data_IF_922789024107
#
_entry.id   IF_922789024107
#
_cell.length_a   1.000
_cell.length_b   1.000
_cell.length_c   1.000
_cell.angle_alpha   90.00
_cell.angle_beta   90.00
_cell.angle_gamma   90.00
#
_symmetry.space_group_name_H-M   'P 1'
#
loop_
_entity.id
_entity.type
_entity.pdbx_description
1 polymer ?
#
# COMPACT_ATOMS: atom_id res chain seq x y z
N UNK A 1 10.02 33.31 15.99
CA UNK A 1 8.88 32.54 16.55
C UNK A 1 9.36 32.02 16.92
N UNK A 2 8.05 31.58 18.30
CA UNK A 2 8.81 30.38 19.25
C UNK A 2 7.97 28.87 18.99
N UNK A 3 9.03 28.34 18.75
CA UNK A 3 8.59 26.66 18.59
C UNK A 3 7.89 26.13 19.73
N UNK A 4 6.51 25.41 20.20
CA UNK A 4 6.03 24.51 21.09
C UNK A 4 6.89 23.36 20.86
N UNK A 5 6.95 22.48 22.47
CA UNK A 5 7.10 21.35 21.97
C UNK A 5 6.27 20.44 21.63
N UNK A 6 6.92 19.37 20.79
CA UNK A 6 5.70 18.15 20.56
C UNK A 6 4.58 17.80 21.57
N UNK A 7 3.12 17.82 21.33
CA UNK A 7 2.34 17.95 22.51
C UNK A 7 2.20 15.96 22.14
N UNK A 8 2.43 14.51 23.52
CA UNK A 8 1.86 13.44 22.92
C UNK A 8 0.60 13.68 22.55
N UNK A 9 -0.21 12.45 21.84
CA UNK A 9 -1.39 12.43 20.88
C UNK A 9 -1.71 10.79 20.50
N UNK A 10 -2.72 10.56 20.74
CA UNK A 10 -2.93 9.21 19.87
C UNK A 10 -4.78 9.54 19.02
N UNK A 11 -4.43 8.85 18.23
CA UNK A 11 -5.87 8.93 17.23
C UNK A 11 -6.16 8.04 16.70
N UNK A 12 -7.40 7.39 16.40
CA UNK A 12 -7.32 6.74 15.78
C UNK A 12 -9.00 6.49 15.05
N UNK A 13 -9.16 5.92 13.69
CA UNK A 13 -10.57 5.39 13.37
C UNK A 13 -10.44 4.55 12.27
N UNK A 14 -12.10 3.41 11.82
CA UNK A 14 -12.32 2.15 11.79
C UNK A 14 -13.69 2.37 11.22
N UNK A 15 -14.26 2.61 9.94
CA UNK A 15 -15.47 2.87 9.25
C UNK A 15 -15.42 1.75 7.70
N UNK A 16 -16.44 1.79 7.79
CA UNK A 16 -16.66 0.74 6.90
C UNK A 16 -17.77 1.82 5.64
N UNK A 17 -17.96 1.80 3.92
CA UNK A 17 -18.42 2.77 3.39
C UNK A 17 -19.62 1.75 2.89
N UNK A 18 -20.39 2.45 2.53
CA UNK A 18 -21.70 2.15 1.53
C UNK A 18 -21.30 0.68 0.99
N UNK A 19 -20.36 0.78 0.28
CA UNK A 19 -19.85 -0.29 -0.37
C UNK A 19 -18.87 -1.50 0.35
N UNK A 20 -19.07 -1.75 1.39
CA UNK A 20 -18.29 -2.57 2.46
C UNK A 20 -16.74 -2.26 2.15
N UNK A 21 -16.29 -1.19 1.82
CA UNK A 21 -15.05 -1.00 1.87
C UNK A 21 -14.59 -0.70 3.40
N UNK A 22 -13.90 -1.25 4.05
CA UNK A 22 -13.23 -1.10 5.59
C UNK A 22 -12.03 -0.08 5.11
N UNK A 23 -12.03 0.95 6.08
CA UNK A 23 -10.83 1.72 6.15
C UNK A 23 -10.39 1.95 7.67
N UNK A 24 -9.09 2.14 7.99
CA UNK A 24 -8.80 2.48 9.37
C UNK A 24 -7.35 2.91 9.20
N UNK A 25 -7.24 3.85 10.36
CA UNK A 25 -5.96 4.78 10.42
C UNK A 25 -5.65 4.84 12.19
N UNK A 26 -4.73 4.37 12.44
CA UNK A 26 -4.29 4.51 13.92
C UNK A 26 -2.86 5.00 13.91
N UNK A 27 -2.50 6.32 14.84
CA UNK A 27 -0.98 6.64 15.13
C UNK A 27 -1.08 7.51 16.67
N UNK A 28 -0.02 7.44 16.91
CA UNK A 28 0.90 7.88 18.40
C UNK A 28 2.07 8.80 17.79
N UNK A 29 1.50 10.04 18.26
CA UNK A 29 3.14 10.74 18.54
C UNK A 29 3.35 10.96 20.01
N UNK A 30 4.52 10.91 19.87
CA UNK A 30 5.17 11.15 21.50
C UNK A 30 5.93 12.85 21.50
N UNK A 31 6.66 12.61 22.78
CA UNK A 31 7.33 13.95 23.09
C UNK A 31 8.90 14.24 22.65
N UNK A 32 9.19 13.37 21.57
CA UNK A 32 10.15 13.53 20.64
C UNK A 32 9.57 13.72 19.16
N UNK A 33 8.50 14.06 19.33
CA UNK A 33 7.87 14.28 17.70
C UNK A 33 7.86 12.79 16.70
N UNK A 34 7.89 11.68 17.45
CA UNK A 34 8.02 10.43 16.45
C UNK A 34 6.80 10.39 16.60
N UNK A 35 6.43 9.61 15.46
CA UNK A 35 5.10 9.04 14.62
C UNK A 35 5.46 7.55 14.89
N UNK A 36 4.31 6.93 15.13
CA UNK A 36 4.01 5.69 15.02
C UNK A 36 2.86 5.32 14.23
N UNK A 37 2.21 4.30 13.31
CA UNK A 37 0.86 4.20 13.32
C UNK A 37 0.63 3.32 12.05
N UNK A 38 -0.13 2.93 11.81
CA UNK A 38 -0.65 2.06 10.55
C UNK A 38 -2.12 2.87 9.96
N UNK A 39 -2.02 2.63 8.58
CA UNK A 39 -3.30 2.93 7.96
C UNK A 39 -3.90 1.69 6.73
N UNK A 40 -4.51 1.71 6.23
CA UNK A 40 -5.14 1.08 5.24
C UNK A 40 -6.39 0.74 4.93
N UNK A 41 -7.05 -0.41 3.96
CA UNK A 41 -8.40 -0.44 3.63
C UNK A 41 -8.65 -2.13 3.60
N UNK A 42 -9.67 -2.19 3.11
CA UNK A 42 -9.88 -3.98 3.33
C UNK A 42 -11.24 -3.46 2.19
N UNK A 43 -11.42 -3.91 0.95
CA UNK A 43 -12.20 -3.77 0.32
C UNK A 43 -13.72 -5.05 0.04
N UNK A 44 -14.71 -4.76 -0.15
CA UNK A 44 -15.38 -6.02 -0.31
C UNK A 44 -15.10 -7.15 -0.91
N UNK A 45 -14.45 -7.33 -1.81
CA UNK A 45 -13.25 -8.64 -2.44
C UNK A 45 -12.26 -8.98 -1.88
N UNK A 46 -11.82 -8.75 -0.94
CA UNK A 46 -10.67 -8.73 0.20
C UNK A 46 -9.21 -8.13 -0.81
N UNK A 47 -9.61 -7.25 -1.86
CA UNK A 47 -8.04 -6.52 -1.42
C UNK A 47 -7.93 -5.88 -0.88
N UNK A 48 -6.56 -5.24 -0.35
CA UNK A 48 -6.38 -4.90 1.22
C UNK A 48 -4.89 -3.82 0.47
N UNK A 49 -4.42 -2.89 1.43
CA UNK A 49 -3.32 -2.31 1.94
C UNK A 49 -3.09 -1.82 3.07
N UNK A 50 -2.49 -2.55 3.56
CA UNK A 50 -1.67 -2.10 5.04
C UNK A 50 -0.60 -1.32 5.15
N UNK A 51 -0.41 -0.69 5.48
CA UNK A 51 0.67 0.14 5.55
C UNK A 51 0.89 0.59 7.18
N UNK A 52 2.04 -0.09 7.79
CA UNK A 52 2.85 0.54 8.82
C UNK A 52 3.71 1.02 8.88
N UNK A 53 3.75 2.31 9.35
CA UNK A 53 5.13 3.25 9.29
C UNK A 53 5.62 4.03 11.07
N UNK A 54 6.68 4.37 10.31
CA UNK A 54 7.57 5.65 11.66
C UNK A 54 8.15 6.87 10.92
N UNK A 55 7.92 8.04 11.64
CA UNK A 55 8.37 8.99 11.42
C UNK A 55 9.22 9.30 12.73
N UNK A 56 10.27 9.96 12.21
CA UNK A 56 11.03 10.25 13.45
C UNK A 56 13.01 11.20 12.59
N UNK A 57 13.34 11.08 13.66
CA UNK A 57 14.49 12.08 13.03
C UNK A 57 15.40 11.04 11.87
N UNK A 58 15.03 10.12 11.27
CA UNK A 58 16.03 9.51 10.10
C UNK A 58 14.84 9.68 8.98
N UNK A 59 13.20 10.35 9.22
CA UNK A 59 12.51 10.28 8.16
C UNK A 59 11.72 9.46 8.42
N UNK A 60 10.51 9.28 7.60
CA UNK A 60 9.58 8.79 7.18
C UNK A 60 9.81 7.26 6.71
N UNK A 61 9.93 6.07 7.46
CA UNK A 61 9.74 4.51 6.82
C UNK A 61 8.65 3.97 7.22
N UNK A 62 8.25 2.93 5.64
CA UNK A 62 7.02 2.30 5.93
C UNK A 62 7.10 0.69 5.50
N UNK A 63 6.22 -0.35 5.89
CA UNK A 63 6.48 -1.37 5.37
C UNK A 63 5.09 -1.59 4.96
N UNK A 64 4.67 -2.09 3.60
CA UNK A 64 3.00 -2.08 3.03
C UNK A 64 2.68 -3.76 2.61
N UNK A 65 1.88 -4.05 3.66
CA UNK A 65 1.43 -5.32 3.24
C UNK A 65 0.13 -5.17 2.44
N UNK A 66 0.17 -5.81 0.97
CA UNK A 66 -0.73 -5.76 -0.13
C UNK A 66 -0.99 -7.02 -0.77
N UNK A 67 -2.22 -7.23 -1.07
CA UNK A 67 -2.48 -7.88 -1.95
C UNK A 67 -2.91 -7.88 -3.79
N UNK A 68 -2.75 -6.05 -3.80
CA UNK A 68 -2.94 -5.08 -4.91
C UNK A 68 -2.52 -6.05 -6.28
N UNK A 69 -3.65 -5.97 -7.53
CA UNK A 69 -2.49 -6.29 -8.68
C UNK A 69 -1.78 -5.49 -8.87
N UNK A 70 -0.54 -5.72 -10.09
CA UNK A 70 0.31 -4.88 -10.13
C UNK A 70 1.16 -4.64 -9.64
N UNK A 71 1.46 -4.40 -8.11
CA UNK A 71 2.15 -4.00 -7.27
C UNK A 71 3.23 -5.11 -7.08
N UNK A 72 4.22 -4.93 -7.21
CA UNK A 72 5.64 -5.99 -7.42
C UNK A 72 6.66 -5.69 -5.89
N UNK A 73 6.67 -6.90 -4.93
CA UNK A 73 7.59 -6.91 -3.92
C UNK A 73 8.79 -6.21 -4.09
N UNK A 74 9.21 -5.60 -3.29
CA UNK A 74 10.58 -5.03 -3.05
C UNK A 74 10.61 -3.68 -1.80
N UNK A 75 11.63 -2.90 -2.20
CA UNK A 75 11.55 -1.92 -1.79
C UNK A 75 11.86 -0.46 -2.37
N UNK A 76 11.62 0.46 -2.30
CA UNK A 76 11.66 2.32 -2.94
C UNK A 76 11.52 2.80 -1.70
N UNK A 77 12.64 4.31 -2.01
CA UNK A 77 12.46 5.27 -1.21
C UNK A 77 11.69 5.13 0.31
N UNK A 78 12.34 4.57 1.31
CA UNK A 78 12.52 3.61 2.60
C UNK A 78 11.41 3.15 2.97
N UNK A 79 10.42 2.80 1.64
CA UNK A 79 9.42 1.41 1.48
C UNK A 79 9.67 0.48 1.35
N UNK A 80 9.53 -0.48 2.01
CA UNK A 80 9.57 -2.37 1.97
C UNK A 80 7.78 -2.03 1.14
N UNK A 81 7.53 -3.02 0.20
CA UNK A 81 6.61 -4.03 -0.13
C UNK A 81 6.57 -5.46 -0.16
N UNK A 82 5.42 -5.91 0.52
CA UNK A 82 5.44 -7.49 1.26
C UNK A 82 4.37 -7.41 0.42
N UNK A 83 4.05 -7.79 -0.94
CA UNK A 83 3.21 -7.77 -1.77
C UNK A 83 3.21 -9.28 -2.34
N UNK A 84 1.72 -9.61 -2.14
CA UNK A 84 1.64 -10.97 -2.66
C UNK A 84 0.19 -10.90 -3.76
N UNK A 85 0.08 -10.19 -4.95
CA UNK A 85 -0.85 -9.63 -5.52
C UNK A 85 -1.89 -10.64 -6.20
N UNK A 86 -2.87 -10.44 -6.00
CA UNK A 86 -4.19 -11.12 -6.67
C UNK A 86 -3.86 -11.26 -8.20
N UNK A 87 -4.63 -12.50 -8.72
CA UNK A 87 -3.94 -12.23 -10.53
C UNK A 87 -5.54 -12.57 -10.80
N UNK A 88 -5.56 -10.83 -10.89
CA UNK A 88 -6.97 -10.50 -12.10
C UNK A 88 -6.64 -10.45 -13.75
N UNK A 89 -6.69 -12.03 -13.70
CA UNK A 89 -6.58 -12.31 -15.04
C UNK A 89 -6.98 -10.71 -16.14
N UNK A 90 -6.45 -10.53 -17.24
CA UNK A 90 -7.53 -10.05 -18.43
C UNK A 90 -8.44 -10.50 -18.53
N UNK A 91 -9.40 -10.28 -18.42
CA UNK A 91 -10.59 -11.38 -19.42
C UNK A 91 -10.06 -11.21 -20.63
N UNK A 92 -9.92 -12.38 -20.47
CA UNK A 92 -9.71 -13.09 -21.71
C UNK A 92 -10.39 -13.21 -23.06
N UNK A 93 -11.53 -12.35 -23.01
CA UNK A 93 -12.18 -11.84 -24.47
C UNK A 93 -10.92 -11.30 -25.25
N UNK A 94 -9.90 -12.66 -25.75
CA UNK A 94 -9.16 -11.77 -25.96
C UNK A 94 -7.93 -12.98 -26.51
N UNK A 95 -8.16 -14.28 -26.02
CA UNK A 95 -7.24 -15.52 -26.70
C UNK A 95 -7.42 -15.58 -28.10
N UNK A 96 -6.91 -15.00 -28.99
CA UNK A 96 -6.21 -14.99 -30.25
C UNK A 96 -5.61 -13.60 -30.65
N UNK A 97 -4.55 -13.90 -31.54
CA UNK A 97 -3.99 -13.02 -32.06
C UNK A 97 -2.51 -12.31 -31.01
N UNK A 98 -1.33 -13.26 -31.12
CA UNK A 98 0.07 -12.57 -30.70
C UNK A 98 0.74 -13.71 -30.77
N UNK A 99 0.39 -14.56 -30.99
CA UNK A 99 1.94 -16.34 -30.77
C UNK A 99 1.97 -16.42 -32.53
N UNK A 100 1.98 -15.84 -33.54
CA UNK A 100 2.19 -15.93 -35.07
C UNK A 100 2.72 -14.98 -35.32
N UNK A 101 3.86 -14.19 -35.37
CA UNK A 101 4.94 -13.82 -36.11
C UNK A 101 6.62 -13.94 -35.82
N UNK A 102 6.81 -14.82 -35.31
CA UNK A 102 8.27 -15.40 -35.58
C UNK A 102 8.38 -16.79 -36.39
N UNK A 103 8.53 -16.50 -37.73
CA UNK A 103 9.06 -17.25 -38.52
C UNK A 103 8.85 -16.96 -39.75
N UNK A 104 8.60 -16.25 -40.18
CA UNK A 104 9.39 -15.98 -42.06
C UNK A 104 10.32 -14.85 -42.25
N UNK A 105 11.53 -14.91 -42.65
CA UNK A 105 12.21 -13.88 -43.63
C UNK A 105 13.32 -13.55 -42.88
N UNK A 106 14.70 -14.33 -43.08
CA UNK A 106 15.72 -13.89 -43.54
C UNK A 106 15.55 -14.60 -44.87
N UNK A 107 16.48 -13.84 -46.22
CA UNK A 107 16.75 -13.94 -47.68
C UNK A 107 17.38 -14.93 -47.52
#
# INVERSE_FOLDING_TARGET
MISQPPQPYSFGYDNVDEYGTKLFHEETGDANNVKTGSYGYTDANGLYRRVNYVADAIGFRATVETNEPGTQAGSSADAVFNANPVVVGPTSTGLLMITEWFRVQVS
#
